data_IF_822375395216
#
_entry.id   IF_822375395216
#
_cell.length_a   1.000
_cell.length_b   1.000
_cell.length_c   1.000
_cell.angle_alpha   90.00
_cell.angle_beta   90.00
_cell.angle_gamma   90.00
#
_symmetry.space_group_name_H-M   'P 1'
#
loop_
_entity.id
_entity.type
_entity.pdbx_description
1 polymer ?
#
# COMPACT_ATOMS: atom_id res chain seq x y z
N UNK A 1 36.77 -23.58 -21.49
CA UNK A 1 36.78 -24.52 -21.05
C UNK A 1 36.26 -24.23 -19.49
N UNK A 2 35.61 -23.61 -19.26
CA UNK A 2 35.10 -23.52 -17.48
C UNK A 2 33.84 -22.54 -17.27
N UNK A 3 32.71 -22.81 -17.55
CA UNK A 3 31.28 -22.45 -16.87
C UNK A 3 31.73 -22.24 -15.32
N UNK A 4 31.21 -20.89 -14.70
CA UNK A 4 32.02 -20.44 -13.53
C UNK A 4 30.17 -20.87 -12.95
N UNK A 5 29.97 -21.62 -12.17
CA UNK A 5 28.64 -22.52 -11.44
C UNK A 5 27.52 -21.65 -10.89
N UNK A 6 26.17 -21.45 -11.85
CA UNK A 6 25.49 -20.35 -11.45
C UNK A 6 25.15 -21.23 -10.03
N UNK A 7 25.23 -20.24 -8.99
CA UNK A 7 24.73 -20.47 -7.33
C UNK A 7 23.21 -20.00 -7.58
N UNK A 8 22.34 -20.64 -7.79
CA UNK A 8 21.48 -20.44 -7.67
C UNK A 8 20.71 -20.68 -5.99
N UNK A 9 21.26 -19.43 -5.36
CA UNK A 9 21.25 -19.04 -3.85
C UNK A 9 19.28 -19.08 -4.06
N UNK A 10 18.23 -20.31 -3.87
CA UNK A 10 17.38 -20.12 -3.67
C UNK A 10 16.56 -19.59 -2.04
N UNK A 11 15.89 -18.13 -2.31
CA UNK A 11 16.04 -17.43 -1.60
C UNK A 11 14.30 -17.97 -0.60
N UNK A 12 14.80 -18.75 0.32
CA UNK A 12 13.68 -19.33 1.44
C UNK A 12 12.73 -17.79 1.98
N UNK A 13 11.62 -17.34 1.14
CA UNK A 13 10.33 -17.01 1.92
C UNK A 13 8.82 -16.96 1.80
N UNK A 14 7.40 -17.16 2.12
CA UNK A 14 7.22 -16.33 2.80
C UNK A 14 6.20 -17.06 3.65
N UNK A 15 6.26 -17.26 4.54
CA UNK A 15 5.33 -17.08 5.75
C UNK A 15 5.04 -15.74 6.52
N UNK A 16 6.34 -14.76 6.86
CA UNK A 16 6.19 -13.74 7.67
C UNK A 16 5.91 -12.80 6.67
N UNK A 17 5.61 -12.68 4.97
CA UNK A 17 5.03 -12.08 4.08
C UNK A 17 3.91 -11.80 4.31
N UNK A 18 2.70 -12.99 4.54
CA UNK A 18 1.59 -12.91 4.56
C UNK A 18 0.74 -12.10 5.89
N UNK A 19 1.56 -12.00 6.71
CA UNK A 19 1.54 -11.35 8.28
C UNK A 19 1.91 -10.10 7.95
N UNK A 20 2.64 -9.60 7.29
CA UNK A 20 3.22 -8.32 6.63
C UNK A 20 2.55 -7.65 5.96
N UNK A 21 1.60 -8.13 5.06
CA UNK A 21 0.70 -7.76 3.55
C UNK A 21 -0.50 -7.06 4.82
N UNK A 22 -1.27 -8.46 5.59
CA UNK A 22 -2.24 -8.01 6.27
C UNK A 22 -1.88 -7.00 6.94
N UNK A 23 -0.33 -6.79 7.90
CA UNK A 23 -0.76 -5.92 8.75
C UNK A 23 -0.91 -4.11 7.89
N UNK A 24 -0.01 -4.34 6.78
CA UNK A 24 0.08 -3.51 5.49
C UNK A 24 -1.59 -2.85 5.23
N UNK A 25 -2.21 -3.55 4.64
CA UNK A 25 -3.25 -3.63 4.00
C UNK A 25 -4.63 -2.99 5.69
N UNK A 26 -4.30 -3.74 6.43
CA UNK A 26 -5.35 -3.43 8.02
C UNK A 26 -4.39 -1.75 7.91
N UNK A 27 -3.57 -0.79 8.34
CA UNK A 27 -3.10 0.13 7.77
C UNK A 27 -3.40 1.52 7.38
N UNK A 28 -3.15 0.73 6.02
CA UNK A 28 -3.88 2.01 4.65
C UNK A 28 -5.32 1.53 4.80
N UNK A 29 -5.81 0.89 5.28
CA UNK A 29 -7.47 0.93 5.64
C UNK A 29 -8.15 2.04 6.57
N UNK A 30 -7.21 1.89 7.84
CA UNK A 30 -7.36 2.71 9.02
C UNK A 30 -7.26 4.03 8.20
N UNK A 31 -5.95 4.38 7.73
CA UNK A 31 -5.67 6.03 6.74
C UNK A 31 -6.84 6.00 5.74
N UNK A 32 -7.16 5.20 5.43
CA UNK A 32 -8.15 5.69 4.02
C UNK A 32 -9.67 5.95 5.16
N UNK A 33 -10.00 5.82 6.10
CA UNK A 33 -11.46 5.41 6.74
C UNK A 33 -11.45 6.89 7.41
N UNK A 34 -9.73 7.05 7.79
CA UNK A 34 -9.58 8.51 8.40
C UNK A 34 -9.84 9.42 7.54
N UNK A 35 -9.32 9.63 6.24
CA UNK A 35 -9.29 10.58 5.13
C UNK A 35 -11.04 10.69 4.81
N UNK A 36 -11.63 9.47 4.71
CA UNK A 36 -13.40 9.79 4.69
C UNK A 36 -13.81 9.99 5.90
N UNK A 37 -13.54 10.49 7.01
CA UNK A 37 -14.61 10.92 8.07
C UNK A 37 -13.33 12.49 8.26
N UNK A 38 -12.61 12.88 7.34
CA UNK A 38 -12.43 14.58 7.46
C UNK A 38 -13.47 15.42 6.62
N UNK A 39 -13.50 16.47 7.33
CA UNK A 39 -14.60 17.35 6.67
C UNK A 39 -14.14 18.31 5.43
N UNK A 40 -14.90 18.64 4.35
CA UNK A 40 -14.67 18.79 3.23
C UNK A 40 -13.59 20.20 3.28
N UNK A 41 -13.02 21.39 4.59
CA UNK A 41 -12.83 22.15 5.01
C UNK A 41 -11.40 21.40 4.77
N UNK A 42 -10.91 20.56 5.34
CA UNK A 42 -9.80 20.20 5.83
C UNK A 42 -9.24 19.33 4.57
N UNK A 43 -9.90 18.52 3.79
CA UNK A 43 -9.57 18.18 2.51
C UNK A 43 -9.00 19.47 1.49
N UNK A 44 -9.69 19.79 1.42
CA UNK A 44 -9.24 21.82 0.64
C UNK A 44 -7.72 22.02 1.39
N UNK A 45 -7.87 22.23 2.72
CA UNK A 45 -6.57 22.24 2.84
C UNK A 45 -4.86 21.57 2.78
N UNK A 46 -5.33 20.35 2.60
CA UNK A 46 -4.71 19.56 2.24
C UNK A 46 -3.93 19.16 0.55
N UNK A 47 -5.54 19.92 -0.33
CA UNK A 47 -5.74 19.83 -1.95
C UNK A 47 -6.20 19.09 -2.03
N UNK A 48 -6.92 17.84 -1.75
CA UNK A 48 -7.13 16.79 -2.05
C UNK A 48 -9.13 16.90 -1.79
N UNK A 49 -9.89 16.55 -2.97
CA UNK A 49 -10.97 16.96 -3.63
C UNK A 49 -11.50 16.18 -2.85
N UNK A 50 -13.01 16.04 -2.43
CA UNK A 50 -13.79 15.66 -1.45
C UNK A 50 -14.24 13.93 -2.86
N UNK A 51 -14.10 14.16 -3.85
CA UNK A 51 -14.78 13.06 -5.15
C UNK A 51 -13.16 12.38 -4.78
N UNK A 52 -12.07 12.75 -4.62
CA UNK A 52 -10.31 11.85 -4.69
C UNK A 52 -10.65 11.22 -3.36
N UNK A 53 -11.13 11.51 -2.14
CA UNK A 53 -10.70 10.91 -0.90
C UNK A 53 -12.27 9.85 -1.05
N UNK A 54 -13.06 10.19 -1.48
CA UNK A 54 -14.63 9.21 -1.77
C UNK A 54 -13.66 8.15 -2.37
N UNK A 55 -13.05 8.19 -3.64
CA UNK A 55 -12.76 7.13 -4.55
C UNK A 55 -11.73 6.51 -3.64
N UNK A 56 -10.52 7.42 -2.85
CA UNK A 56 -9.70 6.47 -2.61
C UNK A 56 -10.10 5.49 -1.35
N UNK A 57 -11.30 5.88 -0.61
CA UNK A 57 -11.99 5.35 0.34
C UNK A 57 -12.64 4.14 0.14
N UNK A 58 -13.11 4.26 -1.26
CA UNK A 58 -13.72 3.13 -1.77
C UNK A 58 -12.82 1.62 -2.67
N UNK A 59 -11.13 2.13 -2.37
CA UNK A 59 -10.29 1.56 -2.79
C UNK A 59 -10.70 0.01 -2.38
N UNK A 60 -10.21 -0.98 -2.69
CA UNK A 60 -10.28 -1.75 -1.82
C UNK A 60 -8.86 -2.46 -0.97
N UNK A 61 -9.09 -2.81 0.18
CA UNK A 61 -7.87 -3.07 0.99
C UNK A 61 -6.62 -3.96 0.51
N UNK A 62 -6.73 -4.48 -0.29
CA UNK A 62 -5.68 -5.90 -0.75
C UNK A 62 -5.00 -4.80 -1.72
N UNK A 63 -5.29 -3.36 -2.31
CA UNK A 63 -4.98 -2.28 -3.21
C UNK A 63 -3.62 -1.75 -2.60
N UNK A 64 -2.99 -2.18 -2.49
CA UNK A 64 -1.50 -1.42 -1.45
C UNK A 64 -1.08 -0.23 -2.14
N UNK A 65 -1.05 0.35 -1.68
CA UNK A 65 -0.08 2.26 -3.17
C UNK A 65 1.34 2.00 -3.16
N UNK A 66 1.23 1.81 -4.48
CA UNK A 66 2.25 1.25 -5.32
C UNK A 66 3.32 2.94 -5.02
N UNK A 67 4.14 2.47 -4.36
CA UNK A 67 5.25 3.67 -3.66
C UNK A 67 5.75 3.80 -5.54
N UNK A 68 5.14 5.65 -5.86
CA UNK A 68 5.88 5.83 -6.96
C UNK A 68 6.83 6.87 -6.13
N UNK A 69 7.77 6.16 -6.87
CA UNK A 69 9.52 6.59 -6.22
C UNK A 69 9.53 8.22 -7.25
N UNK A 70 9.64 9.20 -6.68
CA UNK A 70 9.26 11.05 -7.19
C UNK A 70 10.87 11.15 -7.98
#
# INVERSE_FOLDING_TARGET
MAFARQQTRLRPMPRIHLLKTLRAALATRRERRALLQLPDHLLDDIGVSHRDAWSEGRRPFWELPVRHHW
#
